data_IF_322079233475
#
_entry.id   IF_322079233475
#
_cell.length_a   1.000
_cell.length_b   1.000
_cell.length_c   1.000
_cell.angle_alpha   90.00
_cell.angle_beta   90.00
_cell.angle_gamma   90.00
#
_symmetry.space_group_name_H-M   'P 1'
#
loop_
_entity.id
_entity.type
_entity.pdbx_description
1 polymer ?
#
# COMPACT_ATOMS: atom_id res chain seq x y z
N UNK A 1 4.26 18.68 0.64
CA UNK A 1 3.65 17.46 1.19
C UNK A 1 3.09 16.97 0.50
N UNK A 2 1.59 17.64 0.53
CA UNK A 2 0.33 17.03 -0.30
C UNK A 2 1.03 16.78 -1.77
N UNK A 3 2.30 17.57 -2.13
CA UNK A 3 2.45 17.42 -3.75
C UNK A 3 3.34 15.82 -3.94
N UNK A 4 3.63 15.78 -2.96
CA UNK A 4 4.84 14.28 -2.77
C UNK A 4 3.70 12.67 -2.54
N UNK A 5 3.07 13.26 -1.87
CA UNK A 5 1.91 11.77 -1.71
C UNK A 5 1.24 11.70 -3.10
N UNK A 6 0.46 13.34 -3.90
CA UNK A 6 -0.20 12.76 -5.24
C UNK A 6 1.14 12.40 -5.98
N UNK A 7 2.01 12.17 -6.19
CA UNK A 7 2.65 11.59 -7.22
C UNK A 7 3.24 10.56 -6.70
N UNK A 8 3.66 10.50 -5.82
CA UNK A 8 2.93 8.16 -5.57
C UNK A 8 2.01 7.94 -5.67
N UNK A 9 0.91 7.88 -5.44
CA UNK A 9 -0.55 7.80 -5.75
C UNK A 9 -0.41 8.18 -7.32
N UNK A 10 -0.68 8.93 -7.87
CA UNK A 10 -0.60 9.26 -9.48
C UNK A 10 0.48 8.09 -10.46
N UNK A 11 1.99 7.77 -9.95
CA UNK A 11 2.36 7.00 -10.38
C UNK A 11 2.13 5.63 -9.95
N UNK A 12 1.55 4.63 -8.83
CA UNK A 12 1.19 3.70 -8.69
C UNK A 12 -0.38 3.33 -9.44
N UNK A 13 -0.99 4.50 -9.56
CA UNK A 13 -2.44 4.48 -10.51
C UNK A 13 -2.11 3.90 -12.24
N UNK A 14 -1.07 4.65 -12.32
CA UNK A 14 -0.68 4.34 -14.02
C UNK A 14 0.11 3.16 -14.12
N UNK A 15 0.84 2.55 -13.33
CA UNK A 15 0.95 1.12 -13.14
C UNK A 15 0.07 0.05 -13.07
N UNK A 16 -0.26 -0.28 -11.95
CA UNK A 16 -1.31 -1.33 -11.52
C UNK A 16 -3.04 -0.96 -12.04
N UNK A 17 -3.10 0.19 -12.77
CA UNK A 17 -4.76 0.38 -12.73
C UNK A 17 -5.21 1.05 -11.66
N UNK A 18 -5.13 1.85 -10.88
CA UNK A 18 -5.41 1.90 -9.44
C UNK A 18 -6.09 3.21 -9.58
N UNK A 19 -7.41 3.64 -9.88
CA UNK A 19 -7.92 4.52 -9.79
C UNK A 19 -7.84 5.69 -8.72
N UNK A 20 -7.44 6.58 -8.54
CA UNK A 20 -7.82 6.98 -7.14
C UNK A 20 -9.10 8.25 -7.91
N UNK A 21 -9.83 8.12 -6.76
CA UNK A 21 -10.98 9.62 -7.53
C UNK A 21 -10.48 11.04 -6.91
N UNK A 22 -9.13 11.39 -6.75
CA UNK A 22 -8.21 12.57 -6.43
C UNK A 22 -9.02 13.26 -7.75
N UNK A 23 -10.23 14.23 -7.69
CA UNK A 23 -10.68 15.50 -8.50
C UNK A 23 -9.14 16.06 -7.59
N UNK A 24 -8.96 16.88 -8.86
CA UNK A 24 -7.72 17.92 -8.65
C UNK A 24 -8.37 19.58 -8.05
N UNK A 25 -9.82 19.14 -7.57
CA UNK A 25 -10.83 20.59 -7.29
C UNK A 25 -10.79 20.71 -6.70
N UNK A 26 -10.42 20.21 -4.79
CA UNK A 26 -11.04 21.20 -2.94
C UNK A 26 -10.00 20.86 -2.54
N UNK A 27 -10.00 22.33 -2.03
CA UNK A 27 -9.11 23.24 -1.20
C UNK A 27 -9.57 22.52 0.14
N UNK A 28 -8.46 21.33 0.77
CA UNK A 28 -9.15 21.40 2.30
C UNK A 28 -8.32 19.91 2.44
N UNK A 29 -7.54 20.50 3.95
CA UNK A 29 -7.22 19.63 4.28
C UNK A 29 -7.97 18.34 4.82
N UNK A 30 -8.95 18.21 4.14
CA UNK A 30 -9.88 16.70 4.73
C UNK A 30 -9.68 15.58 3.94
N UNK A 31 -8.90 14.83 3.74
CA UNK A 31 -9.48 13.55 2.94
C UNK A 31 -10.56 12.57 3.46
N UNK A 32 -11.23 12.06 2.50
CA UNK A 32 -12.26 11.02 2.76
C UNK A 32 -12.22 9.92 3.94
N UNK A 33 -12.72 9.43 4.25
CA UNK A 33 -13.11 7.76 4.83
C UNK A 33 -12.07 6.93 3.68
N UNK A 34 -12.40 6.87 2.80
CA UNK A 34 -12.49 5.60 1.71
C UNK A 34 -11.16 6.36 1.17
N UNK A 35 -10.53 7.46 0.99
CA UNK A 35 -9.50 7.52 0.32
C UNK A 35 -8.20 7.12 1.81
N UNK A 36 -8.68 7.27 2.72
CA UNK A 36 -7.53 6.93 3.66
C UNK A 36 -7.50 5.65 3.90
N UNK A 37 -8.69 5.01 3.95
CA UNK A 37 -8.69 3.14 3.76
C UNK A 37 -7.60 2.62 2.24
N UNK A 38 -7.61 3.10 1.30
CA UNK A 38 -6.99 2.88 -0.15
C UNK A 38 -5.19 3.57 0.63
N UNK A 39 -5.41 4.82 1.10
CA UNK A 39 -3.85 5.18 1.39
C UNK A 39 -3.04 3.98 2.77
N UNK A 40 -3.93 3.66 3.52
CA UNK A 40 -3.01 2.83 4.53
C UNK A 40 -3.25 1.11 3.99
N UNK A 41 -3.91 0.63 2.68
CA UNK A 41 -3.68 -0.09 1.94
C UNK A 41 -2.74 -0.52 1.14
N UNK A 42 -2.41 0.87 0.63
CA UNK A 42 -0.75 1.04 -0.19
C UNK A 42 0.30 1.24 0.65
N UNK A 43 0.18 1.74 1.42
CA UNK A 43 1.37 1.67 2.69
C UNK A 43 1.65 0.33 3.48
N UNK A 44 0.58 -0.15 3.07
CA UNK A 44 0.51 -1.69 3.52
C UNK A 44 1.64 -2.34 2.55
N UNK A 45 1.21 -2.39 0.83
CA UNK A 45 1.82 -3.27 -0.30
C UNK A 45 3.30 -2.64 -0.33
N UNK A 46 3.82 -1.08 -0.17
CA UNK A 46 4.79 -0.44 0.04
C UNK A 46 5.74 -1.09 1.26
N UNK A 47 5.66 -1.44 2.07
CA UNK A 47 6.12 -2.02 3.25
C UNK A 47 6.49 -3.17 3.16
N UNK A 48 5.08 -4.34 2.96
CA UNK A 48 5.41 -5.38 2.70
C UNK A 48 6.70 -5.73 1.58
N UNK A 49 6.48 -4.98 0.32
CA UNK A 49 7.49 -4.96 -0.60
C UNK A 49 8.98 -4.82 -0.21
N UNK A 50 9.15 -3.50 0.51
CA UNK A 50 10.30 -3.16 1.30
C UNK A 50 10.65 -4.47 2.16
N UNK A 51 10.25 -5.12 2.65
CA UNK A 51 10.65 -6.31 3.96
C UNK A 51 10.13 -5.43 4.75
N UNK A 52 9.23 -4.67 5.37
CA UNK A 52 9.17 -4.47 6.85
C UNK A 52 8.35 -5.49 7.87
N UNK A 53 8.45 -5.43 8.70
CA UNK A 53 8.39 -6.31 10.06
C UNK A 53 6.87 -6.31 9.46
N UNK A 54 6.50 -7.85 9.25
CA UNK A 54 4.94 -8.10 9.39
C UNK A 54 3.95 -7.79 10.30
N UNK A 55 4.48 -7.39 11.32
CA UNK A 55 3.79 -6.41 12.53
C UNK A 55 3.19 -5.21 11.98
N UNK A 56 4.37 -4.18 11.18
CA UNK A 56 3.65 -3.21 10.88
C UNK A 56 3.34 -3.05 9.50
N UNK A 57 3.39 -4.22 8.88
CA UNK A 57 2.15 -4.46 7.63
C UNK A 57 0.81 -4.92 8.22
N UNK A 58 0.91 -5.54 8.83
CA UNK A 58 -0.68 -6.07 9.53
C UNK A 58 -1.24 -4.86 10.36
N UNK A 59 -0.57 -4.04 11.09
CA UNK A 59 -1.00 -2.70 11.72
C UNK A 59 -1.88 -1.85 10.66
N UNK A 60 -1.02 -1.77 9.25
CA UNK A 60 -1.96 -0.60 8.57
C UNK A 60 -2.89 -1.26 7.87
N UNK A 61 -3.21 -2.47 7.70
CA UNK A 61 -3.99 -3.37 7.31
C UNK A 61 -5.14 -3.44 8.24
N UNK A 62 -4.88 -3.77 9.16
CA UNK A 62 -5.89 -3.75 10.22
C UNK A 62 -6.38 -2.32 10.15
N UNK A 63 -5.42 -1.16 10.46
CA UNK A 63 -6.10 0.11 10.39
C UNK A 63 -7.44 0.62 9.31
N UNK A 64 -6.84 -0.01 8.04
CA UNK A 64 -7.66 0.02 6.98
C UNK A 64 -8.94 -0.45 7.37
N UNK A 65 -8.77 -1.70 7.14
CA UNK A 65 -9.92 -3.00 7.61
C UNK A 65 -11.14 -2.02 8.63
N UNK A 66 -10.34 -1.74 9.55
CA UNK A 66 -11.23 -1.26 11.07
C UNK A 66 -11.96 0.38 10.15
N UNK A 67 -10.80 1.23 9.77
CA UNK A 67 -11.78 1.99 8.97
C UNK A 67 -12.82 2.12 8.03
N UNK A 68 -12.74 1.23 7.48
CA UNK A 68 -13.51 0.26 5.92
C UNK A 68 -14.80 0.49 6.75
N UNK A 69 -14.74 -0.53 8.32
CA UNK A 69 -16.12 -1.09 8.60
C UNK A 69 -16.45 0.07 9.72
N UNK A 70 -16.19 1.18 10.09
CA UNK A 70 -16.46 2.21 10.89
C UNK A 70 -17.60 3.00 10.31
N UNK A 71 -18.68 3.13 11.32
CA UNK A 71 -19.84 3.78 10.84
C UNK A 71 -19.72 5.16 11.62
N UNK A 72 -19.40 5.26 12.33
CA UNK A 72 -18.82 7.10 12.87
C UNK A 72 -18.45 7.79 11.74
N UNK A 73 -18.42 8.65 11.94
CA UNK A 73 -18.31 10.45 11.03
C UNK A 73 -16.47 10.31 11.57
N UNK A 74 -15.52 10.01 10.84
CA UNK A 74 -14.24 10.20 10.87
C UNK A 74 -13.52 11.23 11.50
N UNK A 75 -13.48 12.51 11.25
CA UNK A 75 -13.48 13.50 11.37
C UNK A 75 -13.96 14.46 13.20
N UNK A 76 -15.27 13.41 12.92
CA UNK A 76 -15.47 13.33 14.63
C UNK A 76 -14.95 12.74 15.86
N UNK A 77 -14.58 11.43 15.05
CA UNK A 77 -14.09 10.86 15.88
C UNK A 77 -12.47 11.29 15.94
N UNK A 78 -11.96 11.91 15.26
CA UNK A 78 -10.55 12.07 15.09
C UNK A 78 -10.72 13.65 15.85
N UNK A 79 -11.08 14.66 15.84
CA UNK A 79 -11.46 15.91 16.39
C UNK A 79 -12.00 15.37 18.05
N UNK A 80 -12.26 14.46 18.73
CA UNK A 80 -12.74 13.96 19.67
C UNK A 80 -11.27 13.69 20.83
N UNK A 81 -10.31 13.26 20.03
CA UNK A 81 -9.17 12.15 20.03
C UNK A 81 -9.66 10.49 20.56
N UNK A 82 -10.73 10.30 19.80
CA UNK A 82 -11.15 8.83 20.22
C UNK A 82 -10.25 7.59 19.31
N UNK A 83 -9.70 7.97 17.90
CA UNK A 83 -9.21 7.42 17.10
C UNK A 83 -8.57 6.29 17.47
N UNK A 84 -7.64 6.02 18.90
CA UNK A 84 -6.88 5.82 19.43
C UNK A 84 -7.32 4.06 20.11
N UNK A 85 -8.58 4.63 20.58
CA UNK A 85 -9.87 3.73 21.60
C UNK A 85 -10.52 2.79 20.79
N UNK A 86 -10.55 3.10 19.47
CA UNK A 86 -10.78 2.21 18.45
C UNK A 86 -10.06 0.83 18.13
N UNK A 87 -10.80 -0.20 18.32
CA UNK A 87 -10.27 -1.88 18.52
C UNK A 87 -9.51 -1.84 17.42
N UNK A 88 -8.27 -2.39 16.87
CA UNK A 88 -7.80 -2.19 15.35
C UNK A 88 -6.86 -0.77 15.13
N UNK A 89 -6.95 -0.28 15.78
CA UNK A 89 -6.02 0.82 15.73
C UNK A 89 -5.05 1.37 16.42
N UNK A 90 -3.78 0.95 16.85
CA UNK A 90 -3.14 1.52 17.76
C UNK A 90 -2.36 2.81 17.16
N UNK A 91 -1.70 3.29 18.53
CA UNK A 91 -1.42 4.68 18.42
C UNK A 91 -0.41 4.88 17.91
N UNK A 92 0.31 4.18 16.54
CA UNK A 92 1.07 4.74 15.45
C UNK A 92 0.22 4.95 14.49
N UNK A 93 -0.88 3.98 13.77
CA UNK A 93 -1.73 4.17 13.02
C UNK A 93 -2.86 5.07 13.60
N UNK A 94 -3.37 5.85 14.76
CA UNK A 94 -4.06 6.55 15.05
C UNK A 94 -3.38 8.09 15.20
N UNK A 95 -2.14 8.25 15.20
CA UNK A 95 -1.25 9.19 14.90
C UNK A 95 -1.18 10.04 13.75
N UNK A 96 -0.84 8.75 12.84
CA UNK A 96 -1.00 8.91 11.06
C UNK A 96 -2.38 9.30 10.59
N UNK A 97 -3.31 8.72 11.05
CA UNK A 97 -4.32 9.14 10.58
C UNK A 97 -4.67 10.52 11.02
N UNK A 98 -4.86 10.87 12.22
CA UNK A 98 -5.08 12.38 12.98
C UNK A 98 -4.13 13.25 11.97
N UNK A 99 -2.95 13.07 11.69
CA UNK A 99 -1.68 13.88 11.22
C UNK A 99 -2.40 14.36 9.58
N UNK A 100 -3.02 12.57 9.20
CA UNK A 100 -3.88 12.57 7.66
C UNK A 100 -5.00 13.61 7.57
N UNK A 101 -5.84 13.81 8.39
CA UNK A 101 -7.09 14.50 8.14
C UNK A 101 -6.93 15.64 8.87
N UNK A 102 -5.92 16.00 10.05
CA UNK A 102 -6.03 17.27 10.68
C UNK A 102 -5.25 18.52 9.66
N UNK A 103 -4.20 17.72 8.76
CA UNK A 103 -3.16 18.11 8.56
C UNK A 103 -2.65 17.87 6.57
N UNK A 104 -3.43 16.71 6.56
CA UNK A 104 -3.10 16.53 5.22
C UNK A 104 -2.00 15.68 5.10
N UNK A 105 -0.93 15.38 6.31
CA UNK A 105 0.26 14.77 6.21
C UNK A 105 0.22 13.49 6.16
N UNK A 106 1.09 12.50 5.77
CA UNK A 106 1.25 10.95 5.66
C UNK A 106 2.14 10.60 5.64
N UNK A 107 3.16 11.02 6.35
CA UNK A 107 4.86 10.82 7.21
C UNK A 107 5.49 11.02 5.87
N UNK A 108 7.05 10.06 5.89
CA UNK A 108 7.41 9.29 4.95
C UNK A 108 7.26 8.59 3.77
N UNK A 109 5.79 8.96 3.06
CA UNK A 109 5.26 7.52 2.07
C UNK A 109 6.21 8.13 0.59
N UNK A 110 6.54 8.77 0.35
CA UNK A 110 7.56 9.14 -0.62
C UNK A 110 8.94 8.32 -0.74
N UNK A 111 9.40 8.63 0.54
CA UNK A 111 10.80 7.59 0.89
C UNK A 111 10.77 6.10 0.86
N UNK A 112 9.56 5.61 0.95
CA UNK A 112 8.94 4.64 0.83
C UNK A 112 8.93 3.74 -0.22
N UNK A 113 8.90 4.48 -1.26
CA UNK A 113 7.84 4.37 -2.50
C UNK A 113 9.23 4.56 -3.48
N UNK A 114 10.43 5.37 -3.21
CA UNK A 114 11.56 5.21 -3.74
C UNK A 114 12.52 4.43 -3.38
N UNK A 115 12.31 4.07 -2.56
CA UNK A 115 13.67 2.30 -2.40
C UNK A 115 12.60 1.09 -2.74
N UNK A 116 11.32 1.52 -4.03
CA UNK A 116 11.12 -0.20 -4.12
C UNK A 116 11.02 0.17 -6.12
N UNK A 117 11.85 -1.21 -6.31
CA UNK A 117 11.85 -1.03 -7.87
C UNK A 117 10.35 -0.85 -8.49
N UNK A 118 10.45 0.59 -9.48
CA UNK A 118 8.53 0.49 -10.06
C UNK A 118 8.47 -0.77 -10.72
N UNK A 119 8.61 -1.48 -10.86
CA UNK A 119 8.06 -2.98 -12.09
C UNK A 119 7.82 -4.06 -11.20
N UNK A 120 8.48 -4.04 -9.90
CA UNK A 120 7.58 -4.35 -8.60
C UNK A 120 6.05 -4.19 -8.00
N UNK A 121 5.77 -2.80 -8.28
CA UNK A 121 4.32 -2.70 -8.13
C UNK A 121 3.43 -3.29 -9.82
N UNK A 122 4.16 -2.74 -10.33
CA UNK A 122 3.31 -3.60 -11.64
C UNK A 122 3.24 -5.27 -11.44
N UNK A 123 3.95 -5.65 -11.15
CA UNK A 123 4.31 -7.33 -10.80
C UNK A 123 3.38 -7.34 -9.74
N UNK A 124 3.06 -6.66 -8.56
CA UNK A 124 1.61 -7.15 -7.49
C UNK A 124 0.59 -6.86 -8.23
N UNK A 125 0.52 -6.18 -9.71
CA UNK A 125 -0.82 -5.86 -10.02
C UNK A 125 -1.31 -6.86 -11.08
N UNK A 126 -0.27 -7.95 -11.21
CA UNK A 126 -0.85 -9.19 -11.73
C UNK A 126 -1.55 -10.64 -10.72
N UNK A 127 -2.60 -10.70 -11.64
CA UNK A 127 -3.67 -11.65 -10.37
C UNK A 127 -2.33 -12.79 -9.95
N UNK A 128 -2.79 -13.09 -8.70
CA UNK A 128 -1.97 -14.13 -7.97
C UNK A 128 -0.68 -13.45 -7.51
N UNK A 129 -0.25 -12.46 -8.33
CA UNK A 129 1.38 -12.25 -7.51
C UNK A 129 1.15 -11.16 -6.42
N UNK A 130 0.35 -11.23 -5.17
CA UNK A 130 0.97 -10.14 -4.00
C UNK A 130 1.84 -9.68 -3.67
N UNK A 131 1.87 -8.73 -3.04
CA UNK A 131 3.55 -8.08 -2.18
C UNK A 131 3.88 -9.44 -1.97
N UNK A 132 4.12 -10.05 -1.42
CA UNK A 132 4.78 -11.26 -0.49
C UNK A 132 5.48 -12.16 -1.86
N UNK A 133 4.62 -12.41 -2.65
CA UNK A 133 5.12 -13.27 -3.73
C UNK A 133 5.90 -12.42 -4.22
N UNK A 134 5.77 -10.79 -5.10
CA UNK A 134 6.68 -10.33 -6.05
C UNK A 134 7.99 -10.08 -5.14
N UNK A 135 7.69 -9.69 -3.87
CA UNK A 135 8.94 -9.67 -3.40
C UNK A 135 9.88 -10.70 -2.94
N UNK A 136 9.46 -11.97 -2.96
CA UNK A 136 9.99 -12.93 -2.85
C UNK A 136 10.64 -13.37 -4.27
N UNK A 137 10.05 -13.01 -5.40
CA UNK A 137 10.81 -13.00 -6.83
C UNK A 137 11.90 -12.08 -6.91
N UNK A 138 11.77 -10.86 -6.64
CA UNK A 138 12.71 -10.08 -6.57
C UNK A 138 14.11 -10.67 -5.33
N UNK A 139 14.12 -10.65 -4.49
CA UNK A 139 14.69 -11.69 -3.20
C UNK A 139 15.63 -12.97 -3.72
N UNK A 140 14.89 -13.67 -4.49
CA UNK A 140 15.43 -14.88 -4.83
C UNK A 140 15.95 -15.18 -6.72
N UNK A 141 15.33 -14.02 -7.35
CA UNK A 141 15.75 -14.19 -8.52
C UNK A 141 15.76 -13.00 -9.02
N UNK A 142 16.52 -11.54 -8.63
CA UNK A 142 16.30 -10.55 -9.14
C UNK A 142 15.40 -9.82 -9.99
N UNK A 143 14.01 -10.42 -9.88
CA UNK A 143 12.86 -9.86 -10.88
C UNK A 143 12.21 -8.60 -10.06
N UNK A 144 12.56 -7.73 -10.86
CA UNK A 144 12.17 -6.37 -11.17
C UNK A 144 11.38 -5.98 -11.95
N UNK A 145 10.77 -6.46 -13.32
CA UNK A 145 9.59 -6.10 -13.99
C UNK A 145 9.12 -7.28 -14.50
N UNK A 146 8.28 -7.08 -15.10
CA UNK A 146 7.42 -8.12 -15.94
C UNK A 146 8.16 -9.10 -17.19
N UNK A 147 9.34 -8.10 -17.67
CA UNK A 147 10.06 -8.57 -18.36
C UNK A 147 10.55 -9.70 -17.90
N UNK A 148 11.41 -9.40 -16.72
CA UNK A 148 12.34 -10.42 -16.29
C UNK A 148 11.71 -11.85 -15.85
N UNK A 149 10.52 -11.13 -14.99
CA UNK A 149 9.23 -12.29 -14.89
C UNK A 149 9.17 -13.37 -16.02
N UNK A 150 9.11 -12.17 -16.74
CA UNK A 150 8.62 -13.63 -17.71
C UNK A 150 9.00 -14.35 -18.49
N UNK A 151 10.85 -13.91 -18.35
CA UNK A 151 12.21 -14.65 -18.66
C UNK A 151 11.91 -15.62 -17.80
N UNK A 152 12.16 -15.39 -16.50
CA UNK A 152 12.41 -16.47 -15.12
C UNK A 152 10.88 -17.47 -15.17
N UNK A 153 9.69 -17.32 -16.10
CA UNK A 153 9.00 -18.32 -16.37
C UNK A 153 9.30 -18.80 -17.66
N UNK A 154 9.66 -18.69 -18.42
CA UNK A 154 9.99 -19.20 -19.72
C UNK A 154 11.30 -20.44 -19.28
N UNK A 155 12.30 -19.95 -18.70
CA UNK A 155 13.18 -20.91 -18.07
C UNK A 155 12.79 -21.79 -16.76
N UNK A 156 11.79 -21.79 -16.42
CA UNK A 156 11.37 -22.94 -15.56
C UNK A 156 11.81 -22.24 -13.92
N UNK A 157 12.32 -21.04 -13.58
CA UNK A 157 12.91 -20.55 -12.46
C UNK A 157 12.19 -20.33 -11.58
N UNK A 158 10.55 -19.91 -11.57
CA UNK A 158 9.71 -19.80 -10.65
C UNK A 158 8.90 -20.86 -10.11
N UNK A 159 8.72 -22.19 -10.71
CA UNK A 159 7.74 -22.94 -10.42
C UNK A 159 8.73 -23.36 -9.05
N UNK A 160 10.09 -23.55 -8.79
CA UNK A 160 10.73 -24.09 -7.72
C UNK A 160 10.72 -23.06 -6.67
N UNK A 161 10.34 -22.24 -6.46
CA UNK A 161 10.21 -21.09 -5.17
C UNK A 161 9.32 -21.99 -4.67
N UNK A 162 9.28 -21.71 -2.95
CA UNK A 162 8.24 -21.17 -1.73
C UNK A 162 7.01 -20.64 -2.21
N UNK A 163 6.03 -21.21 -2.00
CA UNK A 163 5.07 -20.32 -2.54
C UNK A 163 4.32 -20.18 -3.97
N UNK A 164 5.36 -21.19 -5.08
CA UNK A 164 5.18 -20.68 -6.52
C UNK A 164 5.00 -22.75 -7.09
N UNK A 165 3.92 -22.72 -7.73
CA UNK A 165 4.02 -23.91 -8.57
C UNK A 165 3.65 -23.86 -9.89
N UNK A 166 3.82 -24.92 -10.71
CA UNK A 166 3.40 -25.22 -12.25
C UNK A 166 2.30 -24.39 -12.64
N UNK A 167 1.35 -24.26 -11.56
CA UNK A 167 0.33 -23.57 -11.87
C UNK A 167 0.36 -22.01 -12.18
N UNK A 168 1.01 -21.71 -11.41
CA UNK A 168 1.31 -20.18 -11.01
C UNK A 168 2.39 -19.13 -11.70
N UNK A 169 2.76 -20.46 -12.66
CA UNK A 169 3.89 -19.87 -13.86
C UNK A 169 2.81 -19.74 -15.02
N UNK A 170 1.96 -20.19 -15.49
CA UNK A 170 1.00 -20.22 -16.44
C UNK A 170 0.29 -19.25 -16.67
#
# INVERSE_FOLDING_TARGET
>A
MVQDLLYVLDAMAKVGGWTLPISRRQQAPYISKTQLVDVLEQIAILLELSGANGFRVRAYQNGSRTLASMEEDLFTVVSENRIVEIKGIGKGIGGLITEAVMHGSWGDMKSLYDKIPPGLIEIVGIPGLGPKRARILYESLGIDSVESLKAACELDHVSPLSGFGKKSQQ
#
